data_IF_021378873447
#
_entry.id   IF_021378873447
#
_cell.length_a   1.000
_cell.length_b   1.000
_cell.length_c   1.000
_cell.angle_alpha   90.00
_cell.angle_beta   90.00
_cell.angle_gamma   90.00
#
_symmetry.space_group_name_H-M   'P 1'
#
loop_
_entity.id
_entity.type
_entity.pdbx_description
1 polymer ?
#
# COMPACT_ATOMS: atom_id res chain seq x y z
N UNK A 1 -1.86 -3.18 -14.16
CA UNK A 1 -3.13 -2.73 -13.81
C UNK A 1 -3.13 -1.39 -13.70
N UNK A 2 -1.72 -1.09 -13.49
CA UNK A 2 -1.93 0.73 -12.84
C UNK A 2 -1.98 1.16 -14.45
N UNK A 3 -1.23 1.33 -15.75
CA UNK A 3 -1.75 1.38 -16.81
C UNK A 3 -2.95 1.65 -17.59
N UNK A 4 -3.62 0.57 -17.32
CA UNK A 4 -4.74 -0.14 -17.65
C UNK A 4 -6.16 1.05 -17.01
N UNK A 5 -5.91 0.80 -15.60
CA UNK A 5 -6.95 1.87 -15.10
C UNK A 5 -6.53 3.00 -15.05
N UNK A 6 -5.78 3.49 -15.78
CA UNK A 6 -5.56 4.99 -16.35
C UNK A 6 -6.29 5.54 -17.46
N UNK A 7 -6.50 4.50 -18.24
CA UNK A 7 -7.96 4.82 -19.69
C UNK A 7 -9.05 4.91 -18.88
N UNK A 8 -9.25 3.96 -17.85
CA UNK A 8 -10.66 3.89 -17.62
C UNK A 8 -11.93 4.80 -16.47
N UNK A 9 -13.39 4.44 -16.38
CA UNK A 9 -13.57 5.43 -15.43
C UNK A 9 -13.33 4.89 -13.70
N UNK A 10 -12.73 5.65 -12.98
CA UNK A 10 -12.97 4.72 -11.27
C UNK A 10 -13.95 4.62 -10.99
N UNK A 11 -15.15 5.44 -11.42
CA UNK A 11 -16.30 5.33 -10.80
C UNK A 11 -17.41 4.56 -11.52
N UNK A 12 -16.84 4.05 -12.57
CA UNK A 12 -18.07 3.21 -13.44
C UNK A 12 -18.40 1.92 -12.21
N UNK A 13 -17.99 1.09 -12.02
CA UNK A 13 -17.92 0.35 -11.45
C UNK A 13 -18.11 0.51 -9.83
N UNK A 14 -19.13 0.34 -8.65
CA UNK A 14 -18.94 0.41 -7.49
C UNK A 14 -18.49 -1.03 -6.98
N UNK A 15 -17.45 -1.49 -6.41
CA UNK A 15 -16.55 -2.16 -6.15
C UNK A 15 -16.76 -1.95 -4.27
N UNK A 16 -16.78 -2.83 -3.80
CA UNK A 16 -16.48 -2.46 -1.97
C UNK A 16 -15.14 -3.00 -1.40
N UNK A 17 -15.44 -1.56 -0.70
CA UNK A 17 -14.32 -1.98 0.40
C UNK A 17 -14.80 -2.44 1.73
N UNK A 18 -13.49 -2.71 2.04
CA UNK A 18 -13.72 -4.09 3.32
C UNK A 18 -13.62 -3.23 4.85
N UNK A 19 -14.69 -2.72 5.62
CA UNK A 19 -14.02 -1.86 6.33
C UNK A 19 -13.93 -2.32 7.62
N UNK A 20 -12.75 -2.69 8.25
CA UNK A 20 -12.85 -3.78 9.83
C UNK A 20 -13.01 -2.83 10.35
N UNK A 21 -14.38 -2.36 11.29
CA UNK A 21 -14.85 -1.12 12.12
C UNK A 21 -13.46 -1.22 13.80
N UNK A 22 -13.07 -0.42 13.49
CA UNK A 22 -12.28 -0.20 14.92
C UNK A 22 -11.18 -0.79 15.10
N UNK A 23 -10.61 -1.52 13.82
CA UNK A 23 -9.27 -2.20 13.34
C UNK A 23 -8.63 -1.30 12.26
N UNK A 24 -7.38 -1.29 12.01
CA UNK A 24 -6.05 -0.62 10.89
C UNK A 24 -6.09 -2.04 10.14
N UNK A 25 -6.69 -3.01 10.39
CA UNK A 25 -6.48 -3.94 9.53
C UNK A 25 -7.01 -4.57 8.16
N UNK A 26 -6.53 -4.73 7.20
CA UNK A 26 -6.85 -4.55 5.32
C UNK A 26 -7.25 -6.11 5.18
N UNK A 27 -8.61 -5.67 4.11
CA UNK A 27 -8.81 -6.89 3.82
C UNK A 27 -9.53 -6.97 2.56
N UNK A 28 -8.99 -7.54 1.62
CA UNK A 28 -8.85 -7.52 -0.08
C UNK A 28 -9.71 -8.75 -0.69
N UNK A 29 -9.80 -9.23 0.55
CA UNK A 29 -10.15 -11.00 -0.48
C UNK A 29 -11.80 -10.84 -0.74
N UNK A 30 -12.51 -10.22 0.08
CA UNK A 30 -14.22 -10.02 -0.38
C UNK A 30 -14.24 -8.65 -1.96
N UNK A 31 -13.17 -8.37 -1.66
CA UNK A 31 -12.80 -7.13 -3.13
C UNK A 31 -12.76 -8.28 -4.69
N UNK A 32 -11.66 -9.01 -4.02
CA UNK A 32 -11.55 -9.92 -5.03
C UNK A 32 -12.44 -10.77 -5.60
N UNK A 33 -13.44 -11.70 -4.62
CA UNK A 33 -14.75 -12.23 -5.36
C UNK A 33 -15.86 -11.24 -5.73
N UNK A 34 -15.62 -9.89 -5.28
CA UNK A 34 -16.65 -9.47 -6.02
C UNK A 34 -16.19 -8.90 -7.72
N UNK A 35 -15.04 -8.57 -7.87
CA UNK A 35 -14.56 -8.39 -9.34
C UNK A 35 -14.72 -9.59 -9.89
N UNK A 36 -14.13 -10.75 -9.49
CA UNK A 36 -14.34 -11.73 -10.27
C UNK A 36 -16.43 -12.39 -10.75
N UNK A 37 -17.52 -11.61 -9.60
CA UNK A 37 -18.19 -11.70 -9.41
C UNK A 37 -18.91 -11.12 -10.80
N UNK A 38 -18.32 -9.43 -10.35
CA UNK A 38 -18.96 -8.66 -11.77
C UNK A 38 -18.38 -8.96 -13.37
N UNK A 39 -17.25 -9.70 -13.65
CA UNK A 39 -16.49 -9.90 -14.63
C UNK A 39 -17.80 -11.03 -15.03
N UNK A 40 -17.92 -12.23 -14.40
CA UNK A 40 -18.59 -13.30 -15.05
C UNK A 40 -20.23 -12.87 -15.21
N UNK A 41 -20.73 -11.82 -14.49
CA UNK A 41 -22.11 -11.31 -14.95
C UNK A 41 -22.03 -10.26 -15.79
N UNK A 42 -21.26 -9.47 -16.19
CA UNK A 42 -20.68 -8.56 -17.20
C UNK A 42 -19.53 -8.54 -18.15
N UNK A 43 -20.12 -9.99 -19.05
CA UNK A 43 -18.84 -10.12 -19.87
C UNK A 43 -17.77 -9.02 -21.01
N UNK A 44 -18.98 -7.95 -21.37
CA UNK A 44 -18.99 -6.84 -22.03
C UNK A 44 -18.20 -5.97 -21.53
N UNK A 45 -18.24 -5.84 -20.42
CA UNK A 45 -17.70 -4.94 -19.74
C UNK A 45 -15.90 -4.25 -20.00
N UNK A 46 -15.71 -2.84 -20.14
CA UNK A 46 -14.46 -2.63 -20.35
C UNK A 46 -13.30 -2.99 -19.26
N UNK A 47 -12.19 -3.51 -20.00
CA UNK A 47 -11.27 -3.91 -18.96
C UNK A 47 -10.77 -3.32 -18.44
N UNK A 48 -10.92 -1.74 -18.59
CA UNK A 48 -10.04 -0.19 -18.22
C UNK A 48 -10.86 0.00 -17.06
N UNK A 49 -12.07 -0.08 -16.90
CA UNK A 49 -13.27 0.42 -16.45
C UNK A 49 -13.36 -0.43 -15.15
N UNK A 50 -13.34 -1.72 -15.60
CA UNK A 50 -13.17 -2.98 -14.10
C UNK A 50 -11.63 -2.87 -12.98
N UNK A 51 -10.99 -2.41 -13.89
CA UNK A 51 -9.50 -2.09 -13.37
C UNK A 51 -9.16 -1.22 -12.90
N UNK A 52 -9.89 0.09 -13.55
CA UNK A 52 -9.40 1.81 -12.58
C UNK A 52 -10.68 1.51 -11.35
N UNK A 53 -11.98 0.88 -11.60
CA UNK A 53 -13.01 0.92 -10.25
C UNK A 53 -12.16 0.18 -9.53
N UNK A 54 -11.63 -1.33 -9.64
CA UNK A 54 -11.12 -2.17 -8.84
C UNK A 54 -9.32 -1.15 -7.55
N UNK A 55 -8.91 -0.66 -9.01
CA UNK A 55 -7.74 0.30 -8.49
C UNK A 55 -8.39 1.04 -7.16
N UNK A 56 -9.54 2.14 -7.43
CA UNK A 56 -9.82 2.84 -6.96
C UNK A 56 -10.61 2.63 -5.65
N UNK A 57 -11.24 1.18 -5.87
CA UNK A 57 -11.33 0.61 -4.17
C UNK A 57 -10.30 0.11 -3.37
N UNK A 58 -9.40 -0.30 -3.96
CA UNK A 58 -8.08 -0.65 -3.04
C UNK A 58 -6.95 0.87 -2.67
N UNK A 59 -7.22 1.69 -3.10
CA UNK A 59 -6.54 3.00 -2.74
C UNK A 59 -7.06 3.97 -2.11
N UNK A 60 -8.82 3.75 -2.01
CA UNK A 60 -9.39 4.33 -1.03
C UNK A 60 -9.14 3.30 0.32
N UNK A 61 -8.99 2.44 0.51
CA UNK A 61 -8.93 1.45 1.75
C UNK A 61 -7.80 1.83 2.10
N UNK A 62 -6.42 1.95 1.37
CA UNK A 62 -5.38 2.10 2.25
C UNK A 62 -5.47 3.63 2.77
N UNK A 63 -5.79 4.99 1.91
CA UNK A 63 -6.29 5.85 2.60
C UNK A 63 -6.57 5.93 3.35
N UNK A 64 -7.91 5.76 3.58
CA UNK A 64 -8.65 5.31 4.76
C UNK A 64 -8.15 4.88 6.15
N UNK A 65 -7.26 3.93 5.76
CA UNK A 65 -6.41 3.57 6.82
C UNK A 65 -5.14 4.38 7.39
N UNK A 66 -4.24 4.81 6.71
CA UNK A 66 -3.66 5.70 6.99
C UNK A 66 -3.83 6.75 7.49
N UNK A 67 -5.09 7.64 7.05
CA UNK A 67 -5.94 8.68 7.80
C UNK A 67 -5.98 8.45 9.10
N UNK A 68 -6.62 7.17 9.76
CA UNK A 68 -7.73 7.06 10.99
C UNK A 68 -5.90 6.30 11.58
N UNK A 69 -5.11 5.74 11.51
CA UNK A 69 -3.72 6.03 12.21
C UNK A 69 -3.28 6.98 12.59
N UNK A 70 -3.30 8.10 11.39
CA UNK A 70 -2.12 9.09 11.57
C UNK A 70 -3.15 9.99 12.80
N UNK A 71 -4.68 9.75 12.51
CA UNK A 71 -5.29 10.74 14.04
C UNK A 71 -5.47 9.58 15.06
N UNK A 72 -5.39 8.27 15.04
CA UNK A 72 -5.11 7.51 16.55
C UNK A 72 -3.61 7.87 16.73
N UNK A 73 -2.90 7.77 16.23
CA UNK A 73 -1.18 8.07 16.98
C UNK A 73 -0.96 9.46 17.44
N UNK A 74 -1.58 10.44 16.77
CA UNK A 74 -1.23 12.02 17.01
C UNK A 74 -0.39 11.77 16.29
N UNK A 75 -0.12 11.74 14.96
CA UNK A 75 1.20 11.57 14.26
C UNK A 75 0.79 12.55 12.95
N UNK A 76 1.93 13.09 12.40
CA UNK A 76 1.79 13.71 11.15
C UNK A 76 2.34 13.36 9.79
N UNK A 77 3.83 12.68 10.11
CA UNK A 77 4.67 11.68 9.27
C UNK A 77 4.35 10.61 8.86
N UNK A 78 4.25 10.50 7.49
CA UNK A 78 3.99 9.22 6.96
C UNK A 78 4.36 8.86 5.71
N UNK A 79 5.45 7.65 5.90
CA UNK A 79 6.12 7.36 4.98
C UNK A 79 5.36 6.07 3.94
N UNK A 80 5.19 6.15 2.35
CA UNK A 80 4.96 5.55 1.46
C UNK A 80 5.86 4.55 1.03
N UNK A 81 5.97 3.35 0.86
CA UNK A 81 7.20 2.36 0.80
C UNK A 81 6.79 1.18 0.39
N UNK A 82 7.27 0.37 -0.23
CA UNK A 82 6.95 -0.54 -0.69
C UNK A 82 6.49 -1.18 -2.05
N UNK A 83 6.39 -2.62 -2.89
CA UNK A 83 5.88 -1.96 -4.59
C UNK A 83 4.87 -1.16 -4.86
N UNK A 84 3.25 -1.55 -3.93
CA UNK A 84 2.50 -0.82 -4.03
C UNK A 84 2.65 0.74 -4.27
N UNK A 85 3.31 0.89 -3.24
CA UNK A 85 3.44 2.80 -3.27
C UNK A 85 4.03 3.02 -4.49
N UNK A 86 4.64 2.34 -5.61
CA UNK A 86 4.82 3.13 -6.87
C UNK A 86 3.64 3.21 -7.97
N UNK A 87 2.40 2.77 -7.66
CA UNK A 87 1.11 2.87 -8.00
C UNK A 87 1.22 4.03 -8.67
N UNK A 88 0.24 5.10 -9.53
CA UNK A 88 -0.01 6.27 -9.61
C UNK A 88 -0.78 7.03 -8.93
N UNK A 89 -2.39 6.15 -8.80
CA UNK A 89 -2.94 6.79 -8.28
C UNK A 89 -3.16 6.69 -6.68
N UNK A 90 -2.50 5.24 -6.23
CA UNK A 90 -2.14 5.40 -5.03
C UNK A 90 -1.08 6.99 -4.32
N UNK A 91 0.02 7.41 -5.08
CA UNK A 91 0.59 8.65 -4.60
C UNK A 91 0.12 9.62 -5.18
N UNK A 92 -1.08 10.02 -6.16
CA UNK A 92 -1.55 11.24 -6.52
C UNK A 92 -2.80 11.49 -5.01
N UNK A 93 -3.30 10.38 -5.44
CA UNK A 93 -4.67 10.34 -3.89
C UNK A 93 -3.83 10.68 -2.75
N UNK A 94 -2.92 10.02 -2.13
CA UNK A 94 -2.46 10.37 -1.30
C UNK A 94 -1.78 11.89 -0.62
N UNK A 95 -1.39 12.35 -1.83
CA UNK A 95 -0.59 13.66 -2.30
C UNK A 95 -1.87 14.94 -1.77
N UNK A 96 -2.82 14.45 -2.18
CA UNK A 96 -3.93 15.42 -2.37
C UNK A 96 -4.78 14.66 -0.65
N UNK A 97 -4.66 13.90 -0.40
CA UNK A 97 -4.99 13.65 1.38
C UNK A 97 -4.41 14.07 1.99
N UNK A 98 -3.00 13.66 2.06
CA UNK A 98 -1.85 14.95 2.93
C UNK A 98 -1.73 16.20 3.07
N UNK A 99 -2.03 16.76 1.69
CA UNK A 99 -2.43 18.10 1.74
C UNK A 99 -3.72 18.31 2.63
N UNK A 100 -4.57 18.15 2.60
CA UNK A 100 -6.10 18.36 2.95
C UNK A 100 -5.93 17.86 4.42
N UNK A 101 -4.65 16.79 4.76
CA UNK A 101 -5.19 16.97 6.78
C UNK A 101 -3.34 17.16 7.32
N UNK A 102 -2.63 18.06 6.60
CA UNK A 102 -1.75 18.35 7.25
C UNK A 102 -0.23 17.52 7.58
N UNK A 103 -0.50 16.58 6.77
CA UNK A 103 0.40 15.12 6.49
C UNK A 103 1.63 15.97 5.98
N UNK A 104 2.96 15.70 6.42
CA UNK A 104 4.08 15.57 5.77
C UNK A 104 4.33 14.42 4.96
N UNK A 105 4.25 13.95 4.12
CA UNK A 105 4.55 12.66 3.26
C UNK A 105 5.99 12.54 2.63
N UNK A 106 5.92 11.38 2.66
CA UNK A 106 7.42 10.78 2.27
C UNK A 106 7.25 9.74 1.40
N UNK A 107 7.84 10.35 0.05
CA UNK A 107 7.56 8.94 -1.43
C UNK A 107 8.66 8.61 -1.39
N UNK A 108 9.56 7.44 -1.52
CA UNK A 108 10.98 6.97 -1.94
C UNK A 108 10.94 7.07 -3.62
N UNK A 109 12.00 7.70 -4.40
CA UNK A 109 11.95 7.50 -6.19
C UNK A 109 11.47 6.20 -5.95
N UNK A 110 11.16 5.70 -7.20
CA UNK A 110 9.86 4.24 -8.15
C UNK A 110 10.96 3.21 -7.43
N UNK A 111 12.44 3.75 -8.20
CA UNK A 111 13.68 2.34 -8.05
C UNK A 111 13.72 2.10 -6.64
N UNK A 112 13.10 3.05 -5.76
CA UNK A 112 13.90 2.57 -4.43
C UNK A 112 12.44 2.00 -3.72
N UNK A 113 11.42 1.79 -4.33
CA UNK A 113 10.01 1.05 -3.70
C UNK A 113 10.09 -0.05 -3.96
N UNK A 114 10.32 -0.32 -5.06
CA UNK A 114 10.64 -2.76 -5.04
C UNK A 114 11.49 -2.75 -4.22
N UNK A 115 11.77 -4.35 -3.79
CA UNK A 115 13.01 -4.65 -3.15
C UNK A 115 14.47 -4.52 -3.87
N UNK A 116 15.10 -4.20 -2.89
CA UNK A 116 16.62 -3.80 -3.63
C UNK A 116 17.70 -3.61 -2.81
N UNK A 117 18.85 -4.22 -3.08
CA UNK A 117 19.93 -3.98 -2.27
C UNK A 117 20.34 -3.19 -1.25
N UNK A 118 19.93 -1.91 -1.90
CA UNK A 118 20.46 -0.40 -1.61
C UNK A 118 19.27 -0.20 0.25
N UNK A 119 18.66 -0.77 -0.45
CA UNK A 119 17.39 -0.75 1.12
C UNK A 119 18.18 -1.79 2.39
N UNK A 120 18.60 -2.67 1.70
CA UNK A 120 19.44 -3.90 2.58
C UNK A 120 21.04 -3.26 3.58
N UNK A 121 21.29 -2.53 2.23
CA UNK A 121 22.55 -1.96 3.05
C UNK A 121 22.11 -0.63 3.53
N UNK A 122 21.65 -0.01 3.68
CA UNK A 122 20.94 1.28 4.35
C UNK A 122 20.72 0.92 5.65
N UNK A 123 19.52 -0.34 5.72
CA UNK A 123 19.23 -0.98 6.86
C UNK A 123 20.15 -1.27 8.08
N UNK A 124 21.70 -2.35 7.42
CA UNK A 124 22.68 -2.52 7.84
C UNK A 124 23.74 -1.81 7.80
N UNK A 125 23.81 -0.77 7.67
CA UNK A 125 24.28 0.52 8.10
C UNK A 125 24.11 1.11 9.17
N UNK A 126 22.20 1.28 9.41
CA UNK A 126 21.77 1.61 10.85
C UNK A 126 22.10 0.42 11.68
N UNK A 127 22.06 -0.52 11.55
CA UNK A 127 22.00 -1.38 12.55
C UNK A 127 23.58 -1.63 13.32
N UNK A 128 24.66 -1.03 12.44
CA UNK A 128 26.40 -1.19 12.51
C UNK A 128 26.32 -0.17 13.31
N UNK A 129 25.93 0.92 13.11
CA UNK A 129 26.16 2.64 13.85
C UNK A 129 25.36 1.84 15.18
N UNK A 130 24.43 1.13 15.30
CA UNK A 130 23.83 1.25 16.78
C UNK A 130 25.04 -0.14 17.46
N UNK A 131 25.73 -0.36 16.98
CA UNK A 131 26.39 -1.68 17.47
C UNK A 131 25.63 -3.06 17.27
N UNK A 132 24.87 -3.57 16.94
CA UNK A 132 23.66 -4.70 16.10
C UNK A 132 24.16 -5.46 15.41
N UNK A 133 25.11 -6.20 15.74
CA UNK A 133 25.65 -6.92 14.81
C UNK A 133 25.60 -8.47 15.03
N UNK A 134 25.26 -9.26 13.96
CA UNK A 134 24.83 -10.78 13.66
C UNK A 134 26.22 -11.29 13.93
N UNK A 135 26.18 -12.86 14.73
CA UNK A 135 27.21 -13.43 14.82
C UNK A 135 27.05 -14.32 13.50
N UNK A 136 28.23 -15.61 13.42
CA UNK A 136 28.33 -16.35 12.16
C UNK A 136 26.67 -17.48 12.50
N UNK A 137 26.42 -17.48 13.54
CA UNK A 137 25.53 -18.47 13.68
C UNK A 137 23.57 -18.19 13.33
N UNK A 138 24.00 -16.68 12.90
CA UNK A 138 22.68 -15.96 12.09
C UNK A 138 22.30 -17.25 10.92
N UNK A 139 21.00 -17.50 10.74
CA UNK A 139 19.88 -18.28 10.04
C UNK A 139 19.22 -17.52 9.31
N UNK A 140 19.09 -17.99 8.48
CA UNK A 140 17.74 -17.19 7.73
C UNK A 140 16.20 -17.71 8.49
N UNK A 141 14.76 -16.37 8.87
CA UNK A 141 14.18 -16.78 8.89
C UNK A 141 12.61 -16.35 8.26
N UNK A 142 12.38 -17.24 8.09
CA UNK A 142 11.11 -17.30 6.38
C UNK A 142 9.95 -16.44 7.02
N UNK A 143 9.79 -16.02 8.18
CA UNK A 143 9.17 -15.99 9.13
C UNK A 143 9.56 -15.19 10.14
N UNK A 144 9.76 -13.63 10.02
CA UNK A 144 10.83 -12.69 10.83
C UNK A 144 9.21 -11.88 11.06
N UNK A 145 8.44 -11.28 12.27
CA UNK A 145 7.83 -9.99 12.42
C UNK A 145 8.67 -8.85 12.33
N UNK A 146 7.87 -8.06 12.03
CA UNK A 146 8.79 -6.40 12.08
C UNK A 146 8.82 -6.11 13.57
N UNK A 147 9.92 -5.42 14.17
CA UNK A 147 9.57 -4.92 15.72
C UNK A 147 10.30 -6.28 16.37
N UNK A 148 10.73 -7.28 16.45
CA UNK A 148 11.27 -8.59 16.85
C UNK A 148 12.53 -8.53 17.02
N UNK A 149 13.44 -8.21 18.00
CA UNK A 149 14.88 -8.23 17.70
C UNK A 149 15.00 -9.71 17.59
N UNK A 150 15.73 -9.89 16.82
CA UNK A 150 16.60 -11.39 16.73
C UNK A 150 17.61 -12.09 17.80
#
# INVERSE_FOLDING_TARGET
MDAISAKGDPHSIAFPKANLKGSLDFSFSGLKTSVLNYVKKHPESKKEDIAASFQSAVVGALIDKIVAAVGAEGINRVVLSGGVSANSALRSSMKEKAMSEGIELFLPSLNLCTDNAAMIASAGYYYFKKGELADFTLNPKAYLPIGVKS
#
